data_IF_814011854626
#
_entry.id   IF_814011854626
#
_cell.length_a   1.000
_cell.length_b   1.000
_cell.length_c   1.000
_cell.angle_alpha   90.00
_cell.angle_beta   90.00
_cell.angle_gamma   90.00
#
_symmetry.space_group_name_H-M   'P 1'
#
loop_
_entity.id
_entity.type
_entity.pdbx_description
1 polymer ?
#
# COMPACT_ATOMS: atom_id res chain seq x y z
N UNK A 1 1.00 -16.70 28.32
CA UNK A 1 0.56 -15.17 27.22
C UNK A 1 0.29 -14.98 25.69
N UNK A 2 0.60 -15.78 24.81
CA UNK A 2 0.16 -14.95 23.39
C UNK A 2 -1.02 -15.65 23.30
N UNK A 3 -1.79 -16.75 23.57
CA UNK A 3 -2.89 -17.35 23.38
C UNK A 3 -4.19 -16.01 24.04
N UNK A 4 -3.23 -15.35 25.31
CA UNK A 4 -4.20 -14.72 25.63
C UNK A 4 -4.65 -12.79 24.71
N UNK A 5 -3.29 -12.76 24.43
CA UNK A 5 -3.40 -11.50 23.58
C UNK A 5 -4.25 -11.88 21.83
N UNK A 6 -3.65 -13.15 21.78
CA UNK A 6 -4.76 -13.54 20.33
C UNK A 6 -6.29 -13.30 20.72
N UNK A 7 -6.84 -14.29 21.61
CA UNK A 7 -7.88 -13.64 22.31
C UNK A 7 -9.07 -12.40 22.53
N UNK A 8 -8.10 -11.44 23.18
CA UNK A 8 -8.39 -10.27 22.73
C UNK A 8 -8.28 -9.25 21.46
N UNK A 9 -7.23 -9.90 20.79
CA UNK A 9 -7.20 -8.97 19.39
C UNK A 9 -8.79 -9.19 18.82
N UNK A 10 -8.64 -10.82 18.42
CA UNK A 10 -9.95 -11.59 18.13
C UNK A 10 -11.35 -10.69 18.88
N UNK A 11 -11.36 -10.67 19.88
CA UNK A 11 -12.67 -9.47 20.62
C UNK A 11 -12.86 -8.43 19.75
N UNK A 12 -12.10 -7.41 20.01
CA UNK A 12 -11.75 -6.36 19.91
C UNK A 12 -11.90 -6.09 17.59
N UNK A 13 -11.73 -6.91 17.39
CA UNK A 13 -11.61 -6.91 15.48
C UNK A 13 -13.03 -7.30 15.18
N UNK A 14 -13.45 -8.42 15.59
CA UNK A 14 -15.04 -8.83 16.02
C UNK A 14 -16.16 -7.65 16.14
N UNK A 15 -15.76 -7.24 17.33
CA UNK A 15 -16.53 -5.83 17.99
C UNK A 15 -16.36 -4.52 16.65
N UNK A 16 -14.85 -4.57 16.51
CA UNK A 16 -14.85 -2.82 15.85
C UNK A 16 -13.78 -2.88 15.18
N UNK A 17 -14.22 -4.41 13.30
CA UNK A 17 -13.81 -4.91 12.46
C UNK A 17 -13.01 -3.76 11.94
N UNK A 18 -13.71 -2.05 11.53
CA UNK A 18 -12.90 -0.97 10.27
C UNK A 18 -11.75 -0.77 11.25
N UNK A 19 -12.17 -0.25 12.46
CA UNK A 19 -11.19 0.15 13.24
C UNK A 19 -10.20 -0.68 13.51
N UNK A 20 -10.38 -1.79 14.00
CA UNK A 20 -8.83 -2.66 14.11
C UNK A 20 -8.30 -3.09 12.80
N UNK A 21 -8.59 -3.33 11.85
CA UNK A 21 -7.98 -3.42 10.32
C UNK A 21 -7.46 -2.43 9.95
N UNK A 22 -7.55 -1.07 10.15
CA UNK A 22 -7.43 0.11 10.54
C UNK A 22 -6.17 0.47 10.84
N UNK A 23 -6.09 0.09 12.27
CA UNK A 23 -4.84 0.65 13.35
C UNK A 23 -3.79 -0.59 13.00
N UNK A 24 -4.56 -2.31 12.74
CA UNK A 24 -3.34 -3.11 12.35
C UNK A 24 -2.69 -2.60 10.82
N UNK A 25 -3.25 -2.29 9.86
CA UNK A 25 -2.95 -1.91 8.61
C UNK A 25 -1.38 -0.85 8.74
N UNK A 26 -1.98 0.55 9.84
CA UNK A 26 -1.26 1.48 10.21
C UNK A 26 0.40 1.07 10.91
N UNK A 27 0.11 0.21 11.33
CA UNK A 27 1.16 -0.43 12.28
C UNK A 27 2.16 -1.67 11.27
N UNK A 28 1.45 -2.50 10.66
CA UNK A 28 2.06 -3.09 9.72
C UNK A 28 2.56 -2.32 8.43
N UNK A 29 1.90 -1.37 8.07
CA UNK A 29 2.46 -0.45 6.88
C UNK A 29 3.84 0.41 7.46
N UNK A 30 3.70 0.88 8.66
CA UNK A 30 4.36 2.00 9.42
C UNK A 30 5.56 0.69 9.67
N UNK A 31 5.92 0.10 9.95
CA UNK A 31 7.10 -1.09 10.50
C UNK A 31 7.90 -1.28 8.96
N UNK A 32 6.76 -2.18 8.20
CA UNK A 32 7.13 -2.53 7.23
C UNK A 32 8.08 -1.47 6.33
N UNK A 33 7.58 -0.38 6.10
CA UNK A 33 7.77 1.01 5.38
C UNK A 33 9.28 1.18 6.16
N UNK A 34 9.47 1.58 7.21
CA UNK A 34 10.86 2.04 8.38
C UNK A 34 11.79 0.99 7.50
N UNK A 35 11.25 -0.37 7.72
CA UNK A 35 12.46 -1.27 7.56
C UNK A 35 12.55 -1.53 6.00
N UNK A 36 12.16 -1.44 5.07
CA UNK A 36 12.44 -1.25 3.43
C UNK A 36 13.35 0.15 3.63
N UNK A 37 12.79 1.20 3.97
CA UNK A 37 13.71 2.12 3.92
C UNK A 37 15.17 1.67 4.42
N UNK A 38 15.26 1.48 6.08
CA UNK A 38 16.24 0.92 6.69
C UNK A 38 16.85 -0.46 5.49
N UNK A 39 16.89 -1.15 5.02
CA UNK A 39 17.41 -2.22 3.87
C UNK A 39 17.94 -1.29 2.86
N UNK A 40 17.29 -0.28 2.47
CA UNK A 40 17.59 0.69 1.00
C UNK A 40 18.83 1.13 1.65
N UNK A 41 18.55 1.77 2.54
CA UNK A 41 19.89 2.76 3.59
C UNK A 41 20.96 2.01 3.42
N UNK A 42 20.75 0.71 4.10
CA UNK A 42 22.27 -0.31 4.02
C UNK A 42 23.18 -0.66 2.60
N UNK A 43 22.11 -0.89 1.45
CA UNK A 43 22.29 -1.39 0.11
C UNK A 43 23.14 -0.07 -0.21
N UNK A 44 22.82 1.39 -0.19
CA UNK A 44 23.48 2.27 -0.81
C UNK A 44 25.16 2.77 -0.09
N UNK A 45 25.02 1.97 0.74
CA UNK A 45 26.40 2.57 1.59
C UNK A 45 27.07 3.86 1.85
N UNK A 46 26.27 4.81 2.22
CA UNK A 46 26.65 6.39 2.19
C UNK A 46 26.91 6.29 3.72
N UNK A 47 27.56 7.61 4.05
CA UNK A 47 28.03 7.92 5.19
C UNK A 47 27.40 8.61 5.94
N UNK A 48 25.99 9.07 5.69
CA UNK A 48 25.31 9.85 6.17
C UNK A 48 24.59 9.10 7.41
N UNK A 49 24.04 9.71 8.34
CA UNK A 49 22.76 8.59 9.03
C UNK A 49 21.66 8.40 8.26
N UNK A 50 21.44 7.40 9.32
CA UNK A 50 19.88 7.05 8.74
C UNK A 50 18.66 7.83 8.65
N UNK A 51 17.85 8.49 8.28
CA UNK A 51 16.91 9.28 8.32
C UNK A 51 15.22 8.37 7.61
N UNK A 52 14.61 8.52 8.63
CA UNK A 52 13.24 7.75 7.78
C UNK A 52 12.52 8.90 7.28
N UNK A 53 12.67 8.75 5.50
CA UNK A 53 11.66 9.56 4.93
C UNK A 53 9.71 9.77 4.99
N UNK A 54 10.08 10.87 5.82
CA UNK A 54 8.52 11.05 6.38
C UNK A 54 7.64 11.21 5.74
N UNK A 55 7.51 11.75 4.67
CA UNK A 55 6.77 12.19 3.19
C UNK A 55 6.10 10.86 2.78
N UNK A 56 7.29 10.00 2.04
CA UNK A 56 7.06 8.66 1.72
C UNK A 56 6.47 7.69 2.83
N UNK A 57 6.39 7.90 4.01
CA UNK A 57 5.81 6.78 5.12
C UNK A 57 4.41 7.70 5.29
N UNK A 58 4.03 9.06 4.91
CA UNK A 58 3.16 9.50 5.18
C UNK A 58 2.11 9.08 4.08
N UNK A 59 2.68 9.52 3.22
CA UNK A 59 1.63 9.54 1.55
C UNK A 59 1.30 7.72 1.46
N UNK A 60 2.26 6.90 2.15
CA UNK A 60 1.97 5.00 2.35
C UNK A 60 0.86 4.62 3.40
N UNK A 61 0.93 5.77 4.23
CA UNK A 61 -0.10 5.72 5.33
C UNK A 61 -1.09 6.08 5.12
N UNK A 62 -1.79 7.35 4.56
CA UNK A 62 -2.71 7.55 4.01
C UNK A 62 -3.13 6.75 2.96
N UNK A 63 -3.13 6.37 2.18
CA UNK A 63 -2.92 5.64 1.13
C UNK A 63 -3.82 4.47 2.06
N UNK A 64 -2.77 3.46 2.88
CA UNK A 64 -3.14 2.08 3.29
C UNK A 64 -4.66 2.25 4.54
N UNK A 65 -4.32 3.45 5.20
CA UNK A 65 -5.55 3.89 6.34
C UNK A 65 -6.92 3.89 5.89
N UNK A 66 -6.54 4.83 4.93
CA UNK A 66 -8.21 5.94 4.19
C UNK A 66 -8.86 5.07 2.91
N UNK A 67 -7.85 4.54 2.00
CA UNK A 67 -8.44 3.92 1.15
C UNK A 67 -8.34 2.60 0.90
N UNK A 68 -7.01 1.77 0.67
CA UNK A 68 -6.57 0.37 0.32
C UNK A 68 -7.52 -0.28 1.19
N UNK A 69 -7.24 -0.61 2.87
CA UNK A 69 -7.75 -1.14 4.19
C UNK A 69 -9.36 -0.85 3.86
N UNK A 70 -10.11 0.13 4.14
CA UNK A 70 -11.69 -0.08 3.53
C UNK A 70 -12.28 -0.32 2.61
N UNK A 71 -11.75 -0.25 1.45
CA UNK A 71 -11.84 -0.94 -0.25
C UNK A 71 -11.82 -2.56 0.05
N UNK A 72 -11.23 -2.86 0.43
CA UNK A 72 -10.44 -4.17 0.20
C UNK A 72 -11.10 -4.93 1.23
N UNK A 73 -11.51 -4.26 2.75
CA UNK A 73 -13.10 -5.26 3.70
C UNK A 73 -14.29 -5.58 2.75
N UNK A 74 -14.35 -3.88 2.25
CA UNK A 74 -15.34 -4.56 1.30
C UNK A 74 -15.79 -5.02 0.62
N UNK A 75 -14.63 -5.27 -0.34
CA UNK A 75 -14.35 -6.00 -1.49
C UNK A 75 -14.37 -7.68 -1.15
N UNK A 76 -13.85 -7.76 0.06
CA UNK A 76 -13.88 -9.32 0.40
C UNK A 76 -15.02 -9.42 1.39
N UNK A 77 -15.79 -8.61 1.50
CA UNK A 77 -17.18 -9.36 2.33
C UNK A 77 -18.02 -9.64 0.92
N UNK A 78 -18.25 -8.61 -0.08
CA UNK A 78 -18.76 -8.92 -1.42
C UNK A 78 -18.05 -9.99 -2.32
N UNK A 79 -17.31 -10.50 -2.05
CA UNK A 79 -17.04 -11.66 -2.44
C UNK A 79 -17.43 -13.06 -1.52
N UNK A 80 -17.54 -12.78 -0.76
CA UNK A 80 -17.93 -13.84 0.56
C UNK A 80 -19.07 -14.22 0.23
N UNK A 81 -20.15 -12.82 0.12
CA UNK A 81 -21.52 -12.74 -0.25
C UNK A 81 -21.83 -13.62 -1.61
N UNK A 82 -20.97 -13.33 -2.54
CA UNK A 82 -21.61 -14.12 -3.94
C UNK A 82 -20.82 -15.30 -3.69
N UNK A 83 -20.17 -15.71 -3.28
CA UNK A 83 -19.17 -17.23 -3.49
C UNK A 83 -18.96 -17.85 -2.11
N UNK A 84 -19.98 -18.01 -1.04
CA UNK A 84 -20.04 -18.44 0.56
C UNK A 84 -19.49 -19.69 0.66
N UNK A 85 -19.22 -20.73 -0.30
CA UNK A 85 -18.52 -22.11 -0.19
C UNK A 85 -17.46 -21.88 -0.37
N UNK A 86 -16.40 -22.32 0.23
CA UNK A 86 -14.80 -22.62 0.40
C UNK A 86 -14.83 -24.06 -0.80
N UNK A 87 -15.73 -23.62 -2.03
CA UNK A 87 -14.98 -24.85 -2.86
C UNK A 87 -14.00 -24.18 -4.05
N UNK A 88 -12.77 -25.31 -4.58
CA UNK A 88 -12.24 -24.92 -5.11
C UNK A 88 -11.94 -23.52 -6.45
N UNK A 89 -13.53 -24.39 -7.24
CA UNK A 89 -14.00 -22.86 -8.43
C UNK A 89 -14.35 -21.95 -7.49
N UNK A 90 -14.95 -21.87 -6.46
CA UNK A 90 -15.20 -20.30 -5.73
C UNK A 90 -14.12 -19.52 -5.30
N UNK A 91 -13.17 -20.24 -4.71
CA UNK A 91 -11.61 -19.89 -4.49
C UNK A 91 -11.08 -19.44 -5.88
N UNK A 92 -11.14 -19.67 -6.85
CA UNK A 92 -10.79 -19.27 -8.38
C UNK A 92 -11.26 -17.97 -8.70
N UNK A 93 -13.21 -17.67 -8.40
CA UNK A 93 -13.67 -17.54 -8.75
C UNK A 93 -13.17 -15.73 -8.00
N UNK A 94 -13.28 -16.01 -6.43
CA UNK A 94 -12.43 -15.01 -5.61
C UNK A 94 -11.07 -14.14 -6.12
N UNK A 95 -10.26 -15.55 -6.45
CA UNK A 95 -8.49 -15.08 -6.74
C UNK A 95 -8.94 -13.87 -7.83
N UNK A 96 -9.66 -14.62 -9.25
CA UNK A 96 -10.14 -13.49 -10.72
C UNK A 96 -10.21 -12.55 -10.38
N UNK A 97 -11.42 -12.29 -9.36
CA UNK A 97 -12.12 -10.70 -9.12
C UNK A 97 -11.29 -10.30 -8.25
N UNK A 98 -10.73 -10.45 -6.74
CA UNK A 98 -9.54 -9.50 -6.43
C UNK A 98 -8.66 -9.25 -7.85
N UNK A 99 -8.15 -10.09 -8.98
CA UNK A 99 -6.85 -9.62 -10.16
C UNK A 99 -7.96 -8.58 -10.62
N UNK A 100 -8.92 -8.81 -11.43
CA UNK A 100 -9.66 -7.75 -11.59
C UNK A 100 -9.85 -6.64 -11.21
N UNK A 101 -9.95 -6.45 -10.05
CA UNK A 101 -10.01 -5.15 -8.89
C UNK A 101 -8.59 -4.39 -9.06
N UNK A 102 -7.45 -5.09 -8.93
CA UNK A 102 -5.89 -4.72 -8.90
C UNK A 102 -6.22 -3.54 -10.25
N UNK A 103 -6.72 -3.67 -10.99
CA UNK A 103 -6.45 -2.95 -12.24
C UNK A 103 -7.28 -1.30 -12.39
N UNK A 104 -8.35 -1.64 -12.07
CA UNK A 104 -8.93 0.07 -11.50
C UNK A 104 -7.75 0.70 -10.10
N UNK A 105 -7.63 -0.30 -9.32
CA UNK A 105 -6.85 -0.27 -7.89
C UNK A 105 -5.76 0.64 -8.15
N UNK A 106 -4.88 0.39 -8.89
CA UNK A 106 -3.74 0.66 -9.37
C UNK A 106 -3.58 2.12 -10.01
N UNK A 107 -4.56 1.60 -10.68
CA UNK A 107 -5.02 3.25 -11.99
C UNK A 107 -5.16 4.26 -10.85
N UNK A 108 -5.93 3.89 -9.58
CA UNK A 108 -6.39 5.15 -8.39
C UNK A 108 -5.32 5.57 -7.79
N UNK A 109 -3.78 4.50 -7.28
CA UNK A 109 -2.82 4.17 -7.00
C UNK A 109 -2.10 5.24 -7.53
N UNK A 110 -1.82 5.33 -8.96
CA UNK A 110 -1.08 6.26 -9.49
C UNK A 110 -1.72 7.59 -9.49
N UNK A 111 -2.64 7.98 -9.91
CA UNK A 111 -3.88 9.04 -9.85
C UNK A 111 -3.10 9.66 -8.04
N UNK A 112 -3.37 8.83 -6.99
CA UNK A 112 -3.08 9.27 -5.93
C UNK A 112 -1.33 9.89 -5.77
N UNK A 113 -0.78 9.08 -6.18
CA UNK A 113 1.22 8.89 -5.95
C UNK A 113 1.44 10.26 -6.82
N UNK A 114 0.30 10.82 -7.96
CA UNK A 114 0.74 12.15 -8.80
C UNK A 114 0.20 12.98 -8.25
N UNK A 115 -1.27 13.05 -7.46
CA UNK A 115 -1.33 14.07 -6.57
C UNK A 115 -1.16 14.06 -5.33
N UNK A 116 -0.86 13.49 -4.18
CA UNK A 116 -0.35 13.73 -3.13
C UNK A 116 0.59 14.55 -2.78
N UNK A 117 1.72 14.96 -3.56
CA UNK A 117 2.66 16.33 -3.33
C UNK A 117 1.41 17.49 -3.58
N UNK A 118 0.77 17.63 -4.07
CA UNK A 118 0.04 18.93 -4.92
C UNK A 118 -0.80 19.16 -3.35
N UNK A 119 -1.42 17.99 -2.96
CA UNK A 119 -2.42 17.86 -1.95
C UNK A 119 -1.81 18.04 -0.89
N UNK A 120 -0.56 17.87 0.00
CA UNK A 120 -0.17 18.31 0.79
C UNK A 120 0.17 19.78 0.64
N UNK A 121 0.96 20.47 -0.19
CA UNK A 121 1.17 21.83 -1.09
C UNK A 121 -0.30 22.22 -0.47
N UNK A 122 -1.24 22.02 -1.11
CA UNK A 122 -2.58 22.62 -1.33
C UNK A 122 -2.96 22.97 0.49
N UNK A 123 -2.81 21.73 1.39
CA UNK A 123 -3.31 21.60 2.90
C UNK A 123 -2.20 22.52 3.74
N UNK A 124 -0.91 22.50 3.59
CA UNK A 124 -0.70 23.30 4.28
C UNK A 124 0.37 24.35 3.79
N UNK A 125 -0.26 24.60 2.33
CA UNK A 125 1.04 26.05 1.89
C UNK A 125 -0.38 26.65 1.10
N UNK A 126 -1.44 26.31 0.99
CA UNK A 126 -2.38 26.88 0.08
C UNK A 126 -2.17 27.45 -1.12
N UNK A 127 -1.65 26.06 -1.65
CA UNK A 127 -1.11 26.55 -3.03
C UNK A 127 -1.93 25.99 -4.05
N UNK A 128 -2.59 26.66 -4.75
CA UNK A 128 -3.47 26.09 -6.04
C UNK A 128 -3.12 24.06 -6.69
N UNK A 129 -3.98 23.42 -6.77
CA UNK A 129 -3.73 21.77 -7.27
C UNK A 129 -4.16 22.43 -8.64
N UNK A 130 -2.53 21.96 -9.68
CA UNK A 130 -2.40 22.26 -10.72
C UNK A 130 -2.94 20.57 -11.52
N UNK A 131 -4.21 20.56 -11.58
CA UNK A 131 -5.02 19.51 -11.84
C UNK A 131 -4.32 18.73 -13.76
N UNK A 132 -4.44 19.51 -14.52
CA UNK A 132 -3.62 18.78 -15.78
C UNK A 132 -2.88 18.41 -15.71
N UNK A 133 -1.61 19.23 -14.76
CA UNK A 133 -0.28 18.31 -14.14
C UNK A 133 0.03 17.22 -13.67
N UNK A 134 -1.19 17.35 -12.82
CA UNK A 134 -1.55 15.38 -11.63
C UNK A 134 -2.41 14.56 -12.94
N UNK A 135 -2.98 14.71 -13.54
CA UNK A 135 -3.69 14.09 -14.75
C UNK A 135 -2.58 13.67 -15.84
N UNK A 136 -1.84 14.45 -16.29
CA UNK A 136 -1.15 13.94 -17.04
C UNK A 136 -0.09 12.85 -16.57
N UNK A 137 0.62 13.58 -15.55
CA UNK A 137 1.56 12.51 -14.66
C UNK A 137 0.79 11.22 -14.66
N UNK A 138 -0.09 11.08 -14.05
CA UNK A 138 -1.03 9.70 -13.77
C UNK A 138 -1.09 8.98 -15.21
N UNK A 139 -1.77 9.79 -16.20
CA UNK A 139 -2.00 9.21 -17.39
C UNK A 139 -0.54 8.51 -17.81
N UNK A 140 0.30 9.25 -18.01
CA UNK A 140 1.33 8.96 -18.44
C UNK A 140 1.79 7.57 -17.58
N UNK A 141 2.19 7.26 -16.64
CA UNK A 141 2.25 6.37 -15.73
C UNK A 141 1.31 5.49 -15.77
N UNK A 142 0.31 5.10 -15.82
CA UNK A 142 -0.86 4.26 -16.25
C UNK A 142 -0.42 3.37 -17.71
N UNK A 143 -0.21 4.56 -18.90
CA UNK A 143 0.46 4.17 -20.25
C UNK A 143 1.35 3.24 -20.25
N UNK A 144 2.87 3.67 -19.30
CA UNK A 144 4.33 2.84 -19.36
C UNK A 144 3.68 2.09 -18.30
N UNK A 145 3.33 1.73 -16.71
CA UNK A 145 4.43 1.00 -15.87
C UNK A 145 2.80 0.15 -15.62
N UNK A 146 1.41 0.68 -16.26
CA UNK A 146 -0.01 -0.16 -15.59
C UNK A 146 -0.51 -1.88 -16.13
N UNK A 147 0.58 -2.20 -17.04
CA UNK A 147 -0.19 -3.16 -18.07
C UNK A 147 1.74 -4.16 -16.67
N UNK A 148 2.53 -3.58 -16.61
CA UNK A 148 3.99 -4.63 -16.72
C UNK A 148 3.47 -4.97 -14.65
N UNK A 149 3.17 -4.15 -14.29
CA UNK A 149 2.71 -3.96 -12.85
C UNK A 149 1.45 -4.98 -12.90
N UNK A 150 0.63 -5.11 -13.36
CA UNK A 150 -0.70 -5.94 -13.44
C UNK A 150 0.01 -7.01 -13.47
N UNK A 151 0.76 -7.87 -14.10
CA UNK A 151 1.25 -9.10 -14.73
C UNK A 151 2.15 -9.65 -13.17
N UNK A 152 3.33 -8.05 -13.11
CA UNK A 152 3.92 -8.83 -11.74
C UNK A 152 2.84 -8.58 -10.67
N UNK A 153 1.83 -8.09 -10.59
CA UNK A 153 0.98 -8.39 -8.81
C UNK A 153 0.48 -9.98 -9.44
N UNK A 154 -0.28 -10.28 -10.57
CA UNK A 154 -1.05 -11.58 -10.78
C UNK A 154 0.11 -12.93 -10.30
N UNK A 155 0.94 -12.69 -10.56
CA UNK A 155 2.29 -13.87 -10.33
C UNK A 155 2.18 -13.53 -8.32
N UNK A 156 2.37 -12.40 -8.10
CA UNK A 156 2.62 -12.46 -6.64
C UNK A 156 1.53 -12.58 -5.74
N UNK A 157 0.04 -12.19 -6.38
CA UNK A 157 -1.16 -11.71 -5.43
C UNK A 157 -2.24 -13.49 -5.62
N UNK A 158 -1.82 -14.13 -6.79
CA UNK A 158 -2.72 -14.92 -7.02
C UNK A 158 -2.41 -16.18 -5.83
N UNK A 159 -1.44 -16.80 -5.88
CA UNK A 159 -0.77 -17.76 -4.48
C UNK A 159 -1.29 -16.50 -2.93
N UNK A 160 -0.82 -15.62 -2.79
CA UNK A 160 -1.51 -15.04 -1.29
C UNK A 160 -3.06 -15.09 -1.43
N UNK A 161 -4.19 -14.57 -2.17
CA UNK A 161 -5.10 -14.84 -2.36
C UNK A 161 -6.05 -15.61 -2.18
N UNK A 162 -5.33 -16.83 -2.91
CA UNK A 162 -5.84 -18.02 -2.79
C UNK A 162 -5.60 -18.53 -1.45
N UNK A 163 -4.40 -18.85 -0.94
CA UNK A 163 -4.06 -18.52 0.74
C UNK A 163 -5.39 -18.33 1.52
N UNK A 164 -5.54 -16.67 1.26
CA UNK A 164 -6.03 -15.94 1.82
C UNK A 164 -7.53 -16.32 1.98
N UNK A 165 -8.10 -16.30 0.97
CA UNK A 165 -10.07 -17.27 0.79
C UNK A 165 -9.61 -18.61 1.05
N UNK A 166 -8.69 -19.48 0.55
CA UNK A 166 -9.13 -20.77 1.80
C UNK A 166 -8.49 -21.35 3.41
N UNK A 167 -7.54 -20.57 3.99
CA UNK A 167 -7.32 -20.48 5.08
C UNK A 167 -7.85 -19.45 5.81
N UNK A 168 -7.92 -18.76 5.71
CA UNK A 168 -7.93 -17.04 6.18
C UNK A 168 -9.21 -17.06 6.74
N UNK A 169 -10.18 -17.12 8.12
CA UNK A 169 -11.34 -16.22 8.27
C UNK A 169 -11.22 -15.05 7.98
N UNK A 170 -12.78 -14.41 7.53
CA UNK A 170 -13.00 -13.24 6.90
C UNK A 170 -12.95 -12.16 7.22
N UNK A 171 -12.73 -12.08 8.91
CA UNK A 171 -12.41 -10.95 9.90
C UNK A 171 -10.59 -10.83 9.56
N UNK A 172 -9.91 -11.53 9.67
CA UNK A 172 -8.60 -12.02 9.35
C UNK A 172 -8.09 -11.13 8.31
N UNK A 173 -8.73 -11.43 7.57
CA UNK A 173 -8.17 -11.36 5.91
C UNK A 173 -7.42 -9.93 5.51
N UNK A 174 -8.10 -8.66 5.76
CA UNK A 174 -7.87 -7.70 5.65
C UNK A 174 -6.07 -7.57 6.38
N UNK A 175 -6.18 -7.95 7.39
CA UNK A 175 -4.94 -8.23 8.20
C UNK A 175 -3.83 -8.92 7.28
N UNK A 176 -4.27 -10.18 6.95
CA UNK A 176 -3.24 -10.86 6.19
C UNK A 176 -2.76 -10.16 4.54
N UNK A 177 -4.19 -9.37 4.17
CA UNK A 177 -3.41 -8.71 3.31
C UNK A 177 -2.43 -7.45 3.38
N UNK A 178 -2.72 -6.95 4.13
CA UNK A 178 -1.42 -5.77 4.75
C UNK A 178 -0.52 -6.16 4.79
N UNK A 179 -0.25 -7.39 5.62
CA UNK A 179 1.25 -7.89 5.49
C UNK A 179 1.88 -8.90 4.48
N UNK A 180 1.40 -9.14 3.34
CA UNK A 180 1.40 -9.00 2.37
C UNK A 180 1.64 -7.76 1.33
N UNK A 181 1.31 -6.70 1.60
CA UNK A 181 0.96 -5.71 1.00
C UNK A 181 2.66 -5.13 1.33
N UNK A 182 3.43 -5.25 2.33
CA UNK A 182 4.60 -4.59 2.44
C UNK A 182 5.58 -5.13 1.69
N UNK A 183 5.38 -6.71 1.79
CA UNK A 183 6.28 -7.81 1.21
C UNK A 183 6.49 -6.90 -0.32
N UNK A 184 5.02 -6.97 -0.82
CA UNK A 184 5.03 -6.54 -2.29
C UNK A 184 5.16 -4.84 -2.35
N UNK A 185 5.18 -3.97 -1.21
CA UNK A 185 5.72 -2.64 -1.30
C UNK A 185 7.48 -2.46 -1.55
N UNK A 186 7.99 -3.38 -0.60
CA UNK A 186 9.70 -3.33 -0.96
C UNK A 186 9.70 -4.08 -1.83
N UNK A 187 9.15 -4.80 -2.54
CA UNK A 187 9.94 -5.85 -3.64
C UNK A 187 9.44 -4.62 -4.53
N UNK A 188 8.72 -3.99 -4.66
CA UNK A 188 8.34 -2.82 -5.81
C UNK A 188 9.32 -1.56 -5.83
N UNK A 189 9.53 -1.49 -3.92
CA UNK A 189 10.86 -0.46 -3.97
C UNK A 189 11.96 -1.10 -4.50
N UNK A 190 12.39 -1.92 -3.96
CA UNK A 190 13.56 -2.43 -4.48
C UNK A 190 13.97 -2.41 -6.11
N UNK A 191 12.80 -2.88 -7.11
CA UNK A 191 13.06 -2.80 -8.35
C UNK A 191 13.48 -1.49 -9.12
N UNK A 192 12.28 -0.33 -8.05
CA UNK A 192 12.22 0.72 -8.72
C UNK A 192 13.59 1.77 -7.92
N UNK A 193 14.55 1.00 -7.72
CA UNK A 193 16.10 1.63 -7.40
C UNK A 193 16.85 0.94 -8.20
N UNK A 194 16.52 -0.03 -8.58
CA UNK A 194 17.63 -0.47 -9.61
C UNK A 194 18.71 0.61 -10.73
N UNK A 195 19.97 0.18 -10.72
CA UNK A 195 20.11 1.46 -11.17
C UNK A 195 19.72 1.73 -12.76
N UNK A 196 19.80 2.60 -13.40
CA UNK A 196 19.36 2.40 -15.19
C UNK A 196 17.65 3.64 -14.86
N UNK A 197 16.94 3.41 -13.76
CA UNK A 197 15.51 4.45 -13.62
C UNK A 197 16.12 6.20 -13.47
N UNK A 198 16.41 6.87 -13.86
CA UNK A 198 16.87 8.12 -13.07
C UNK A 198 15.14 9.26 -13.03
N UNK A 199 14.82 9.13 -11.92
CA UNK A 199 13.74 9.65 -11.61
C UNK A 199 14.28 11.44 -11.68
N UNK A 200 13.66 12.07 -12.52
CA UNK A 200 13.64 13.07 -12.74
C UNK A 200 12.35 14.12 -12.41
N UNK A 201 12.55 15.00 -10.56
CA UNK A 201 11.39 15.49 -9.86
C UNK A 201 11.47 15.18 -8.70
N UNK A 202 12.22 14.29 -8.23
CA UNK A 202 12.06 14.44 -6.55
C UNK A 202 12.91 14.88 -5.58
N UNK A 203 13.92 15.72 -6.16
CA UNK A 203 15.33 16.32 -5.64
C UNK A 203 14.16 17.46 -5.42
N UNK A 204 13.47 18.18 -5.82
CA UNK A 204 13.21 19.49 -5.53
C UNK A 204 12.73 19.58 -4.24
N UNK A 205 11.62 18.71 -4.19
CA UNK A 205 10.65 18.59 -3.04
C UNK A 205 11.46 18.31 -1.12
N UNK A 206 12.31 17.34 -1.44
CA UNK A 206 12.79 17.07 -0.68
C UNK A 206 13.84 17.81 0.19
N UNK A 207 14.29 18.84 -0.18
CA UNK A 207 15.16 20.12 0.70
C UNK A 207 14.13 21.13 0.94
N UNK A 208 12.75 20.86 0.86
CA UNK A 208 11.59 21.70 1.48
C UNK A 208 11.23 21.04 2.90
N UNK A 209 11.68 20.03 3.22
CA UNK A 209 10.67 19.56 4.40
C UNK A 209 11.68 18.74 5.63
N UNK A 210 13.29 19.15 5.27
CA UNK A 210 14.11 19.02 6.04
C UNK A 210 14.12 20.54 7.06
N UNK A 211 13.29 20.50 7.56
CA UNK A 211 13.26 21.51 8.60
C UNK A 211 14.82 21.55 9.34
N UNK A 212 15.52 22.80 8.84
CA UNK A 212 16.65 23.57 9.83
C UNK A 212 16.02 23.39 11.25
N UNK A 213 16.50 22.74 12.26
CA UNK A 213 16.42 22.84 13.62
C UNK A 213 17.78 23.43 13.50
N UNK A 214 18.00 24.52 13.49
CA UNK A 214 19.25 25.01 13.77
C UNK A 214 18.41 26.71 14.92
N UNK A 215 19.39 25.72 16.14
CA UNK A 215 18.90 26.57 17.29
C UNK A 215 19.76 27.71 17.38
#
# INVERSE_FOLDING_TARGET
MLRSVAKSYTRVLERYPLATNVSSAFVIFTVGDISAQYIEYKERKTADPFMVDAFRLGKLINWSVFIYTPVFMKLYQVFDCWWPKKTPLNIARKVLSASASAVPTNAIFFGYNAAYPHLVDFAFGGIDLPVQKIQDKAAKKCSDELVNTIKASMVFWWPVNALNFFFIPGTYRSVWTSAWSVVWSTYLSLIAHRPGVVREGEGKLRHRLTFNVET
#
